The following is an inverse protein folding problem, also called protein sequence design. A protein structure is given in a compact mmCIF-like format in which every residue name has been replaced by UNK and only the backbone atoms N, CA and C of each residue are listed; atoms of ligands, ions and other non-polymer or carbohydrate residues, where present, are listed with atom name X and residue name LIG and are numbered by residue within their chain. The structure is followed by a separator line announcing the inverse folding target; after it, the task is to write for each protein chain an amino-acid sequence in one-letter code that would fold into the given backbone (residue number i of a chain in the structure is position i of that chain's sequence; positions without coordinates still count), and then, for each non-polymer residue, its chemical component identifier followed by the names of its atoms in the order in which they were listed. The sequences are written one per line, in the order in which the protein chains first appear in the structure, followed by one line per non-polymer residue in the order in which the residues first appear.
data_IF_780012295418
#
_entry.id   IF_780012295418
#
_cell.length_a   1.000
_cell.length_b   1.000
_cell.length_c   1.000
_cell.angle_alpha   90.00
_cell.angle_beta   90.00
_cell.angle_gamma   90.00
#
_symmetry.space_group_name_H-M   'P 1'
#
loop_
_entity.id
_entity.type
_entity.pdbx_description
1 polymer ?
#
# COMPACT_ATOMS: atom_id res chain seq x y z
N UNK A 1 13.66 -11.22 -18.91
CA UNK A 1 13.57 -10.08 -18.06
C UNK A 1 11.85 -10.35 -17.10
N UNK A 2 10.90 -9.60 -18.42
CA UNK A 2 9.87 -9.83 -17.41
C UNK A 2 8.87 -11.11 -18.27
N UNK A 3 8.96 -12.21 -18.73
CA UNK A 3 8.33 -13.47 -19.09
C UNK A 3 8.54 -14.02 -17.63
N UNK A 4 8.03 -13.62 -16.59
CA UNK A 4 8.02 -14.24 -15.23
C UNK A 4 6.75 -14.64 -14.73
N UNK A 5 5.71 -14.35 -15.77
CA UNK A 5 4.33 -14.60 -14.89
C UNK A 5 3.92 -16.03 -14.35
N UNK A 6 5.17 -17.20 -15.19
CA UNK A 6 4.68 -18.94 -14.70
C UNK A 6 5.66 -19.19 -13.88
N UNK A 7 6.56 -17.96 -13.04
CA UNK A 7 7.73 -18.68 -12.18
C UNK A 7 6.53 -17.67 -11.03
N UNK A 8 6.16 -16.86 -10.86
CA UNK A 8 5.25 -15.87 -9.73
C UNK A 8 4.33 -17.42 -8.77
N UNK A 9 4.99 -17.38 -6.89
CA UNK A 9 4.11 -17.80 -6.18
C UNK A 9 2.57 -17.17 -6.37
N UNK A 10 1.46 -17.56 -7.18
CA UNK A 10 0.36 -16.46 -6.85
C UNK A 10 -0.14 -16.67 -5.64
N UNK A 11 0.11 -16.98 -4.90
CA UNK A 11 -0.53 -17.26 -3.33
C UNK A 11 0.46 -16.11 -2.38
N UNK A 12 1.83 -16.28 -2.62
CA UNK A 12 2.22 -15.35 -2.05
C UNK A 12 1.70 -13.96 -2.40
N UNK A 13 1.51 -13.97 -3.80
CA UNK A 13 0.61 -12.58 -4.42
C UNK A 13 -0.85 -12.17 -3.40
N UNK A 14 -1.70 -13.14 -3.32
CA UNK A 14 -2.41 -12.90 -2.38
C UNK A 14 -2.35 -12.47 -1.46
N UNK A 15 -1.26 -13.09 -0.57
CA UNK A 15 -1.86 -13.23 0.50
C UNK A 15 -0.56 -11.82 1.18
N UNK A 16 0.01 -11.44 0.34
CA UNK A 16 0.78 -10.08 0.58
C UNK A 16 -0.50 -8.82 -0.30
N UNK A 17 -1.36 -9.18 -0.82
CA UNK A 17 -2.50 -8.51 -0.77
C UNK A 17 -3.75 -7.96 -0.19
N UNK A 18 -4.11 -9.37 0.59
CA UNK A 18 -4.79 -9.68 1.88
C UNK A 18 -4.50 -8.84 3.31
N UNK A 19 -2.84 -8.89 3.15
CA UNK A 19 -2.22 -8.20 4.71
C UNK A 19 -2.09 -6.96 4.65
N UNK A 20 -1.43 -6.69 2.98
CA UNK A 20 -2.20 -4.71 3.00
C UNK A 20 -3.18 -4.63 2.90
N UNK A 21 -3.95 -5.01 2.50
CA UNK A 21 -5.77 -5.20 2.97
C UNK A 21 -6.25 -4.77 4.33
N UNK A 22 -5.67 -5.53 5.60
CA UNK A 22 -5.77 -6.01 6.51
C UNK A 22 -5.13 -4.55 7.30
N UNK A 23 -4.15 -4.33 7.11
CA UNK A 23 -3.32 -3.40 7.41
C UNK A 23 -4.24 -2.04 7.13
N UNK A 24 -4.65 -1.60 5.97
CA UNK A 24 -5.36 -0.46 5.75
C UNK A 24 -6.67 -0.62 6.23
N UNK A 25 -7.44 -1.39 6.64
CA UNK A 25 -8.26 -1.31 7.54
C UNK A 25 -7.87 -1.23 8.94
N UNK A 26 -7.13 -1.14 9.45
CA UNK A 26 -6.37 -1.34 10.92
C UNK A 26 -6.11 0.36 10.69
N UNK A 27 -5.29 0.15 9.58
CA UNK A 27 -4.17 1.55 9.82
C UNK A 27 -5.16 3.18 9.97
N UNK A 28 -6.45 2.61 9.34
CA UNK A 28 -7.15 3.90 9.04
C UNK A 28 -8.17 4.01 10.01
N UNK A 29 -9.11 3.03 10.51
CA UNK A 29 -9.98 2.88 11.43
C UNK A 29 -9.03 3.10 12.41
N UNK A 30 -8.36 2.07 12.92
CA UNK A 30 -8.04 2.05 14.85
C UNK A 30 -6.95 2.93 14.94
N UNK A 31 -5.64 2.78 14.07
CA UNK A 31 -4.58 3.14 14.73
C UNK A 31 -4.41 4.38 14.48
N UNK A 32 -4.57 5.15 12.99
CA UNK A 32 -4.70 6.43 13.06
C UNK A 32 -6.04 7.08 12.65
N UNK A 33 -7.06 6.27 12.55
CA UNK A 33 -9.15 6.86 12.22
C UNK A 33 -9.17 8.24 12.87
N UNK A 34 -8.45 8.65 13.72
CA UNK A 34 -8.85 9.96 14.57
C UNK A 34 -7.80 11.22 13.86
N UNK A 35 -6.36 10.61 13.19
CA UNK A 35 -6.07 11.68 12.63
C UNK A 35 -5.98 12.00 11.28
N UNK A 36 -6.84 10.74 10.39
CA UNK A 36 -7.04 10.96 9.51
C UNK A 36 -8.07 11.04 9.05
N UNK A 37 -9.58 11.40 9.94
CA UNK A 37 -10.53 12.22 9.66
C UNK A 37 -10.58 13.38 9.93
N UNK A 38 -9.65 13.81 11.22
CA UNK A 38 -8.88 15.30 10.67
C UNK A 38 -8.01 15.50 9.57
N UNK A 39 -7.37 14.92 8.96
CA UNK A 39 -6.51 14.97 7.64
C UNK A 39 -7.40 15.15 6.40
N UNK A 40 -8.72 14.79 6.51
CA UNK A 40 -9.64 14.79 5.21
C UNK A 40 -10.92 15.56 5.81
N UNK A 41 -10.91 16.78 7.13
CA UNK A 41 -11.38 17.61 7.68
C UNK A 41 -12.84 17.04 8.05
N UNK A 42 -13.08 15.85 8.16
CA UNK A 42 -14.28 14.93 8.86
C UNK A 42 -14.51 14.85 10.41
N UNK A 43 -13.76 15.50 11.18
CA UNK A 43 -13.73 15.52 12.34
C UNK A 43 -15.07 15.51 12.77
N UNK A 44 -15.89 14.80 13.19
CA UNK A 44 -17.05 14.92 14.11
C UNK A 44 -18.43 14.26 13.00
N UNK A 45 -18.13 14.12 11.87
CA UNK A 45 -18.90 13.20 10.84
C UNK A 45 -18.97 12.05 11.61
N UNK A 46 -20.65 11.41 11.06
CA UNK A 46 -21.30 10.39 11.70
C UNK A 46 -20.45 9.15 10.63
N UNK A 47 -20.07 7.92 11.37
CA UNK A 47 -19.70 7.10 10.44
C UNK A 47 -20.92 6.32 9.76
N UNK A 48 -20.96 6.69 8.70
CA UNK A 48 -21.38 6.08 7.36
C UNK A 48 -20.78 4.79 7.10
N UNK A 49 -21.55 3.70 6.33
CA UNK A 49 -21.67 2.78 5.72
C UNK A 49 -21.23 3.04 4.52
N UNK A 50 -19.78 2.83 4.38
CA UNK A 50 -18.72 2.84 3.01
C UNK A 50 -19.36 2.42 1.87
N UNK A 51 -19.79 3.07 1.05
CA UNK A 51 -19.84 2.22 -0.27
C UNK A 51 -18.83 1.55 -0.70
N UNK A 52 -19.40 -0.09 -1.34
CA UNK A 52 -18.74 -1.11 -1.93
C UNK A 52 -17.54 -0.86 -2.45
N UNK A 53 -17.53 0.52 -3.11
CA UNK A 53 -16.33 1.10 -4.02
C UNK A 53 -15.03 1.45 -2.41
N UNK A 54 -15.02 1.58 -1.78
CA UNK A 54 -14.48 2.68 -0.75
C UNK A 54 -13.65 0.87 0.12
N UNK A 55 -14.51 -0.05 -0.35
CA UNK A 55 -14.31 -1.16 0.40
C UNK A 55 -12.95 -2.17 -0.65
N UNK A 56 -14.00 -2.36 -1.79
CA UNK A 56 -13.25 -2.93 -3.09
C UNK A 56 -12.23 -2.57 -3.85
N UNK A 57 -12.68 -1.04 -4.21
CA UNK A 57 -11.71 -0.20 -4.97
C UNK A 57 -9.88 -0.35 -4.59
N UNK A 58 -9.65 0.17 -2.91
CA UNK A 58 -8.65 0.32 -2.03
C UNK A 58 -7.53 -1.36 -2.38
N UNK A 59 -8.59 -2.62 -2.59
CA UNK A 59 -8.22 -3.91 -2.40
C UNK A 59 -7.45 -4.51 -3.42
N UNK A 60 -8.48 -4.01 -4.63
CA UNK A 60 -8.11 -4.11 -6.13
C UNK A 60 -6.89 -3.34 -6.53
N UNK A 61 -6.93 -1.78 -6.37
CA UNK A 61 -5.64 -1.02 -6.51
C UNK A 61 -4.48 -1.94 -5.49
N UNK A 62 -4.35 -2.25 -4.49
CA UNK A 62 -3.50 -2.85 -3.62
C UNK A 62 -2.58 -4.12 -4.38
N UNK A 63 -4.01 -4.90 -4.65
CA UNK A 63 -3.67 -6.26 -5.63
C UNK A 63 -3.03 -6.15 -7.01
N UNK A 64 -3.10 -5.08 -7.76
CA UNK A 64 -2.71 -4.22 -9.08
C UNK A 64 -0.86 -3.63 -8.34
N UNK A 65 -0.74 -3.22 -7.14
CA UNK A 65 0.40 -3.41 -6.77
C UNK A 65 1.27 -4.14 -6.60
N UNK A 66 0.63 -5.31 -6.01
CA UNK A 66 1.24 -6.07 -5.44
C UNK A 66 1.97 -7.24 -6.56
N UNK A 67 1.03 -7.45 -7.56
CA UNK A 67 1.11 -7.86 -9.19
C UNK A 67 2.85 -7.36 -9.19
N UNK A 68 2.67 -6.29 -9.96
CA UNK A 68 3.48 -5.19 -10.16
C UNK A 68 5.01 -5.45 -9.55
N UNK A 69 5.07 -5.36 -7.90
CA UNK A 69 5.63 -5.53 -7.29
C UNK A 69 7.07 -7.03 -7.36
N UNK A 70 5.37 -8.01 -7.49
CA UNK A 70 6.07 -9.21 -7.75
C UNK A 70 6.62 -9.54 -9.48
N UNK A 71 6.06 -8.83 -10.11
CA UNK A 71 7.24 -8.92 -11.48
C UNK A 71 8.15 -8.50 -11.05
N UNK A 72 8.39 -7.38 -10.77
CA UNK A 72 9.58 -6.68 -10.61
C UNK A 72 10.29 -7.21 -9.73
N UNK A 73 10.01 -7.74 -8.76
CA UNK A 73 11.15 -8.74 -7.86
C UNK A 73 11.87 -10.13 -8.40
N UNK A 74 10.88 -10.92 -9.43
CA UNK A 74 11.05 -11.78 -10.42
C UNK A 74 11.89 -11.43 -11.47
N UNK A 75 11.61 -10.40 -12.17
CA UNK A 75 12.71 -10.03 -13.26
C UNK A 75 13.96 -9.44 -12.98
N UNK A 76 14.12 -8.81 -11.27
CA UNK A 76 15.22 -8.46 -11.02
C UNK A 76 16.31 -9.72 -10.43
N UNK A 77 15.49 -10.66 -9.98
CA UNK A 77 16.19 -11.58 -9.26
C UNK A 77 16.27 -11.57 -8.28
N UNK A 78 15.44 -11.05 -7.32
CA UNK A 78 15.63 -10.53 -5.87
C UNK A 78 15.00 -11.91 -5.11
N UNK A 79 16.56 -11.53 -4.24
CA UNK A 79 16.50 -13.68 -3.27
C UNK A 79 16.75 -13.30 -2.14
N UNK A 80 17.09 -11.82 -1.31
CA UNK A 80 17.30 -12.24 -0.24
C UNK A 80 16.54 -10.97 0.55
N UNK A 81 15.89 -11.27 1.75
CA UNK A 81 14.85 -10.26 2.64
C UNK A 81 15.79 -9.03 3.17
N UNK A 82 16.82 -8.84 3.09
CA UNK A 82 17.70 -7.27 3.24
C UNK A 82 17.20 -6.72 1.77
N UNK A 83 17.42 -7.33 0.88
CA UNK A 83 16.85 -6.84 -0.92
C UNK A 83 15.54 -6.49 -0.78
N UNK A 84 14.86 -7.57 -0.88
CA UNK A 84 13.52 -7.21 -0.35
C UNK A 84 13.10 -5.92 0.32
N UNK A 85 13.96 -5.84 1.72
CA UNK A 85 13.43 -4.70 2.11
C UNK A 85 14.14 -3.06 1.70
N UNK A 86 15.10 -3.56 0.97
CA UNK A 86 15.92 -2.51 -0.06
C UNK A 86 14.81 -2.04 -0.60
N UNK A 87 14.38 -2.88 -1.96
CA UNK A 87 13.14 -2.80 -2.85
C UNK A 87 12.17 -2.22 -2.63
N UNK A 88 11.89 -3.04 -1.63
CA UNK A 88 10.12 -2.37 -0.77
C UNK A 88 10.43 -1.04 -0.05
N UNK A 89 11.53 -0.61 0.26
CA UNK A 89 11.67 0.96 0.63
C UNK A 89 11.75 1.91 -0.40
N UNK A 90 12.52 1.39 -1.86
CA UNK A 90 12.81 2.32 -2.73
C UNK A 90 11.27 2.60 -3.31
N UNK A 91 10.77 1.57 -3.55
CA UNK A 91 9.23 1.52 -3.82
C UNK A 91 8.17 2.40 -3.16
N UNK A 92 8.32 1.53 -1.98
CA UNK A 92 7.41 2.33 -1.00
C UNK A 92 7.60 3.87 -0.79
N UNK A 93 8.78 4.50 -0.70
CA UNK A 93 8.83 5.80 -0.58
C UNK A 93 8.81 6.57 -2.12
N UNK A 94 9.64 6.02 -3.34
CA UNK A 94 9.65 6.88 -4.22
C UNK A 94 8.27 6.49 -5.09
N UNK A 95 7.64 5.56 -5.10
CA UNK A 95 6.55 5.59 -6.41
C UNK A 95 4.89 5.45 -5.17
N UNK A 96 4.86 4.95 -4.12
CA UNK A 96 3.45 4.65 -3.57
C UNK A 96 3.25 6.20 -2.71
N UNK A 97 4.39 6.23 -1.65
CA UNK A 97 3.84 7.56 -0.55
C UNK A 97 4.54 8.46 -1.17
N UNK A 98 5.38 8.88 -1.99
CA UNK A 98 5.67 10.18 -2.70
C UNK A 98 4.21 10.50 -3.96
N UNK A 99 3.61 9.45 -4.53
CA UNK A 99 2.52 10.17 -5.18
C UNK A 99 1.34 9.94 -4.47
N UNK A 100 1.23 9.41 -3.20
CA UNK A 100 0.17 10.01 -2.11
C UNK A 100 0.35 11.17 -1.86
N UNK A 101 1.12 11.59 -1.14
CA UNK A 101 1.48 12.60 -0.89
C UNK A 101 1.23 13.88 -2.07
N UNK A 102 1.59 13.33 -3.31
CA UNK A 102 1.77 14.45 -4.45
C UNK A 102 0.06 14.80 -4.72
N UNK A 103 -0.66 13.75 -4.69
CA UNK A 103 -2.26 13.41 -5.15
C UNK A 103 -2.67 14.73 -3.65
N UNK A 104 -2.10 14.66 -2.43
CA UNK A 104 -2.85 15.53 -0.96
C UNK A 104 -2.86 16.41 -1.44
N UNK A 105 -1.66 17.09 -2.01
CA UNK A 105 -1.62 18.38 -2.26
C UNK A 105 -2.45 18.81 -3.34
N UNK A 106 -3.73 19.05 -3.19
CA UNK A 106 -4.77 19.64 -3.42
C UNK A 106 -5.46 20.58 -3.08
N UNK A 107 -5.94 21.78 -3.70
CA UNK A 107 -7.07 22.90 -3.23
C UNK A 107 -8.10 22.18 -1.94
N UNK A 108 -8.30 21.10 -2.81
CA UNK A 108 -9.55 20.66 -1.94
C UNK A 108 -8.90 19.59 -0.53
N UNK A 109 -8.04 19.53 -0.24
CA UNK A 109 -7.47 18.30 0.62
C UNK A 109 -7.21 19.33 2.22
N UNK A 110 -7.77 19.33 2.91
CA UNK A 110 -7.85 20.25 4.30
C UNK A 110 -6.56 20.53 4.88
N UNK A 111 -5.70 19.42 5.44
CA UNK A 111 -4.53 18.88 5.83
C UNK A 111 -3.61 18.09 4.65
N UNK A 112 -3.49 18.69 3.97
CA UNK A 112 -2.50 18.09 2.91
C UNK A 112 -0.85 17.27 3.55
N UNK A 113 -0.13 17.71 3.97
CA UNK A 113 0.80 17.11 4.66
C UNK A 113 0.64 16.23 5.67
N UNK A 114 -0.57 16.19 6.57
CA UNK A 114 -1.46 15.07 7.20
C UNK A 114 -1.42 13.80 6.83
N UNK A 115 -2.22 14.11 5.75
CA UNK A 115 -2.78 13.42 5.21
C UNK A 115 -1.30 12.60 4.41
N UNK A 116 -0.60 13.30 3.87
CA UNK A 116 0.60 12.21 3.33
C UNK A 116 1.55 11.74 3.84
N UNK A 117 1.94 12.05 5.40
CA UNK A 117 2.22 11.13 6.30
C UNK A 117 1.19 10.33 6.45
N UNK A 118 0.57 9.66 7.11
CA UNK A 118 -0.50 9.02 7.65
C UNK A 118 -0.60 7.80 6.48
N UNK A 119 -0.81 8.31 5.35
CA UNK A 119 -1.55 7.61 4.07
C UNK A 119 0.14 7.37 2.92
N UNK A 120 1.29 8.20 3.06
CA UNK A 120 2.52 7.92 2.45
C UNK A 120 3.28 6.50 3.49
N UNK A 121 3.04 7.11 4.76
CA UNK A 121 3.73 5.80 5.91
C UNK A 121 2.85 4.38 5.97
N UNK A 122 1.41 4.38 5.34
CA UNK A 122 0.60 3.31 5.14
C UNK A 122 1.23 2.99 4.20
N UNK A 123 1.91 3.11 3.15
CA UNK A 123 2.10 3.07 1.66
C UNK A 123 3.42 2.33 2.01
N UNK A 124 4.15 2.89 2.20
CA UNK A 124 5.40 2.63 2.40
C UNK A 124 5.99 0.94 3.47
N UNK A 125 4.67 1.11 4.33
CA UNK A 125 4.84 0.22 5.15
C UNK A 125 4.69 -0.91 4.37
N UNK A 126 3.46 -0.96 3.38
CA UNK A 126 2.54 -2.06 2.63
C UNK A 126 4.01 -2.52 1.49
N UNK A 127 4.72 -1.27 0.93
CA UNK A 127 5.55 -1.58 0.03
C UNK A 127 6.31 -2.77 0.54
N UNK A 128 6.96 -2.71 1.68
CA UNK A 128 7.94 -3.47 2.46
C UNK A 128 7.25 -5.14 2.71
N UNK A 129 5.99 -4.73 3.32
CA UNK A 129 4.98 -6.41 3.69
C UNK A 129 5.46 -6.77 2.51
N UNK A 130 4.83 -6.19 1.39
CA UNK A 130 4.25 -7.10 -0.11
C UNK A 130 5.64 -7.91 -0.61
N UNK A 131 7.06 -6.79 -0.11
CA UNK A 131 8.42 -7.10 -1.14
C UNK A 131 8.71 -8.56 -0.01
N UNK A 132 8.60 -8.11 1.20
CA UNK A 132 8.69 -9.50 2.29
C UNK A 132 8.17 -10.80 2.22
N UNK A 133 6.77 -10.56 2.08
CA UNK A 133 5.78 -12.06 1.96
C UNK A 133 6.86 -12.63 0.37
N UNK A 134 6.52 -12.05 -0.77
CA UNK A 134 6.78 -12.37 -2.40
C UNK A 134 7.98 -12.73 -1.94
N UNK A 135 8.98 -12.47 -1.51
CA UNK A 135 10.56 -13.30 -1.56
C UNK A 135 10.56 -14.21 -0.42
N UNK A 136 9.95 -13.91 0.51
CA UNK A 136 9.84 -15.32 1.74
C UNK A 136 8.98 -16.41 1.19
N UNK A 137 8.72 -16.17 0.23
CA UNK A 137 7.88 -17.33 -0.83
C UNK A 137 7.79 -17.68 -2.10
N UNK A 138 8.70 -16.74 -2.57
CA UNK A 138 9.19 -17.21 -3.84
C UNK A 138 9.98 -18.61 -3.88
#
# INVERSE_FOLDING_TARGET
MFNVLQEINWIAVLLAALATSILGGVWFTIIFGKAYARALGKEGTPTEKPAPLFIAGPFVCGLATTVTMAILIYAFDIESLVNALIFGGIVGVGLLASTTVNTAINPNMPRPLLYGLISGSYFLLSGLIISVIIVAMK
#
